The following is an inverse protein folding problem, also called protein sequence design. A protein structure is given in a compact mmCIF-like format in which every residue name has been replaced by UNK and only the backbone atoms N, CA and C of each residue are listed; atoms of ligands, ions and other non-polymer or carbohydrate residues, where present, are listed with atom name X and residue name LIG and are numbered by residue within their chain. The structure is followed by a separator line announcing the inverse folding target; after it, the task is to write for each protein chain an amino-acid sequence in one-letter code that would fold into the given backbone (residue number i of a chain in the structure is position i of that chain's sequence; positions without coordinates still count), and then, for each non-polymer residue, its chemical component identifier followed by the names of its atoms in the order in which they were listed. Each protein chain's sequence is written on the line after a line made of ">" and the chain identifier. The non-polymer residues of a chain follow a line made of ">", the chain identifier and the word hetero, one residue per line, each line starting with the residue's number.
data_IF_093629396901
#
_entry.id   IF_093629396901
#
_cell.length_a   1.000
_cell.length_b   1.000
_cell.length_c   1.000
_cell.angle_alpha   90.00
_cell.angle_beta   90.00
_cell.angle_gamma   90.00
#
_symmetry.space_group_name_H-M   'P 1'
#
loop_
_entity.id
_entity.type
_entity.pdbx_description
1 polymer ?
#
# COMPACT_ATOMS: atom_id res chain seq x y z
N UNK A 1 4.32 -39.63 31.64
CA UNK A 1 5.47 -38.97 31.10
C UNK A 1 4.98 -37.98 30.39
N UNK A 2 5.36 -36.57 30.92
CA UNK A 2 5.12 -35.23 30.26
C UNK A 2 5.27 -35.54 28.81
N UNK A 3 4.78 -35.51 27.91
CA UNK A 3 5.41 -35.25 26.63
C UNK A 3 5.67 -34.09 26.75
N UNK A 4 6.98 -33.65 26.14
CA UNK A 4 7.68 -32.33 25.81
C UNK A 4 6.97 -31.56 25.13
N UNK A 5 6.47 -30.41 25.68
CA UNK A 5 5.71 -29.67 25.12
C UNK A 5 6.44 -28.67 23.90
N UNK A 6 6.30 -28.92 22.34
CA UNK A 6 7.42 -28.79 21.33
C UNK A 6 6.60 -27.60 20.56
N UNK A 7 7.06 -26.14 20.53
CA UNK A 7 6.91 -24.85 20.05
C UNK A 7 6.94 -24.52 18.73
N UNK A 8 6.24 -24.75 17.46
CA UNK A 8 6.85 -24.62 16.13
C UNK A 8 6.30 -23.19 15.48
N UNK A 9 7.34 -22.38 14.99
CA UNK A 9 6.75 -21.13 14.42
C UNK A 9 7.46 -22.21 13.03
N UNK A 10 6.26 -21.61 12.38
CA UNK A 10 6.41 -21.92 10.72
C UNK A 10 6.28 -20.38 10.09
N UNK A 11 7.21 -19.81 9.40
CA UNK A 11 7.87 -18.80 8.31
C UNK A 11 7.18 -19.00 7.15
N UNK A 12 6.42 -18.19 6.45
CA UNK A 12 5.92 -18.34 5.03
C UNK A 12 6.30 -16.74 4.33
N UNK A 13 7.27 -16.04 5.52
CA UNK A 13 7.27 -14.87 4.57
C UNK A 13 8.36 -15.04 3.07
N UNK A 14 8.13 -14.24 2.00
CA UNK A 14 9.56 -14.00 1.57
C UNK A 14 10.46 -12.80 2.00
N UNK A 15 11.70 -13.03 2.14
CA UNK A 15 12.47 -12.48 2.86
C UNK A 15 12.54 -11.38 1.86
N UNK A 16 12.67 -11.67 0.12
CA UNK A 16 13.03 -10.51 -0.92
C UNK A 16 12.16 -9.88 -0.85
N UNK A 17 10.40 -10.24 -0.47
CA UNK A 17 9.95 -9.04 -0.64
C UNK A 17 9.56 -7.46 0.68
N UNK A 18 11.08 -7.75 1.30
CA UNK A 18 11.01 -6.45 2.19
C UNK A 18 12.32 -5.49 1.71
N UNK A 19 11.64 -3.91 1.53
CA UNK A 19 12.58 -3.47 0.82
C UNK A 19 13.28 -2.11 1.98
N UNK A 20 14.22 -2.20 2.60
CA UNK A 20 15.18 -2.07 3.65
C UNK A 20 15.97 -0.59 3.18
N UNK A 21 15.64 0.30 3.91
CA UNK A 21 16.35 1.43 3.27
C UNK A 21 17.79 1.91 4.11
N UNK A 22 17.58 1.75 5.41
CA UNK A 22 18.76 2.13 6.14
C UNK A 22 19.98 1.18 7.01
N UNK A 23 19.29 0.10 6.41
CA UNK A 23 20.54 -1.26 7.27
C UNK A 23 20.28 -2.68 6.75
N UNK A 24 20.58 -3.33 7.41
CA UNK A 24 20.45 -4.43 6.66
C UNK A 24 19.61 -5.66 7.25
N UNK A 25 18.59 -6.58 6.42
CA UNK A 25 17.46 -7.90 7.18
C UNK A 25 18.15 -7.82 8.67
N UNK A 26 19.70 -8.45 8.84
CA UNK A 26 19.85 -8.88 10.08
C UNK A 26 19.76 -8.12 10.88
N UNK A 27 20.29 -6.99 10.98
CA UNK A 27 19.72 -5.84 11.75
C UNK A 27 18.38 -5.07 12.30
N UNK A 28 17.79 -5.17 10.78
CA UNK A 28 16.58 -4.83 11.14
C UNK A 28 15.79 -6.20 12.12
N UNK A 29 16.04 -7.19 11.67
CA UNK A 29 15.55 -8.65 12.48
C UNK A 29 16.01 -8.32 14.01
N UNK A 30 16.99 -7.97 14.48
CA UNK A 30 17.70 -7.98 15.85
C UNK A 30 16.72 -6.84 16.79
N UNK A 31 16.44 -5.60 15.39
CA UNK A 31 15.28 -4.73 16.43
C UNK A 31 14.55 -5.42 17.11
N UNK A 32 13.98 -5.97 15.72
CA UNK A 32 12.47 -7.08 16.04
C UNK A 32 12.45 -7.94 17.17
N UNK A 33 13.41 -8.52 17.72
CA UNK A 33 14.07 -9.82 18.56
C UNK A 33 13.87 -8.83 19.85
N UNK A 34 14.39 -7.54 19.86
CA UNK A 34 14.72 -6.80 21.19
C UNK A 34 12.90 -6.28 21.79
N UNK A 35 11.94 -6.36 21.28
CA UNK A 35 10.51 -5.52 21.57
C UNK A 35 10.69 -4.64 22.26
N UNK A 36 11.68 -4.10 21.85
CA UNK A 36 12.34 -2.14 22.18
C UNK A 36 11.72 -1.41 20.76
N UNK A 37 10.10 -0.85 21.05
CA UNK A 37 9.38 0.02 20.11
C UNK A 37 10.34 1.55 19.35
N UNK A 38 11.20 1.63 20.24
CA UNK A 38 12.14 2.61 20.06
C UNK A 38 12.84 2.26 18.85
N UNK A 39 13.25 1.37 19.59
CA UNK A 39 14.53 0.77 18.06
C UNK A 39 13.86 0.06 16.59
N UNK A 40 12.51 -0.53 16.94
CA UNK A 40 12.12 -0.86 15.82
C UNK A 40 11.37 0.58 14.90
N UNK A 41 11.15 1.46 15.72
CA UNK A 41 10.89 2.99 14.92
C UNK A 41 12.16 3.38 14.22
N UNK A 42 13.45 3.01 14.26
CA UNK A 42 14.69 3.35 13.70
C UNK A 42 14.55 2.37 11.96
N UNK A 43 14.20 1.58 11.91
CA UNK A 43 13.93 0.56 10.56
C UNK A 43 12.98 1.45 9.66
N UNK A 44 14.00 1.95 8.43
CA UNK A 44 13.00 2.81 7.46
C UNK A 44 12.80 1.52 6.38
N UNK A 45 11.58 2.33 5.43
CA UNK A 45 11.32 1.21 4.73
C UNK A 45 10.32 0.28 4.79
N UNK A 46 9.96 -0.74 4.24
CA UNK A 46 8.62 -1.67 3.73
C UNK A 46 8.89 -3.33 4.44
N UNK A 47 8.54 -3.42 5.30
CA UNK A 47 9.13 -4.71 5.79
C UNK A 47 8.15 -5.56 6.79
N UNK A 48 8.36 -6.87 6.86
CA UNK A 48 7.10 -7.71 7.36
C UNK A 48 8.46 -8.63 8.52
N UNK A 49 8.85 -8.34 9.65
CA UNK A 49 9.83 -9.23 10.11
C UNK A 49 9.21 -9.71 11.62
N UNK A 50 9.73 -10.77 11.66
CA UNK A 50 9.83 -11.59 13.09
C UNK A 50 10.86 -12.49 13.64
N UNK A 51 10.76 -12.09 14.88
CA UNK A 51 11.92 -13.00 15.49
C UNK A 51 11.39 -13.63 16.67
N UNK A 52 12.06 -14.82 17.69
CA UNK A 52 11.98 -16.02 18.19
C UNK A 52 12.88 -15.60 19.44
N UNK A 53 13.29 -15.38 20.44
CA UNK A 53 13.56 -15.60 21.68
C UNK A 53 12.80 -16.25 23.03
N UNK A 54 13.88 -17.47 23.24
CA UNK A 54 12.94 -18.53 24.05
C UNK A 54 11.58 -18.93 23.42
N UNK A 55 10.47 -18.46 24.26
CA UNK A 55 9.25 -18.63 23.93
C UNK A 55 8.27 -18.04 23.65
N UNK A 56 9.09 -16.56 23.43
CA UNK A 56 8.63 -15.68 23.04
C UNK A 56 8.69 -15.49 21.54
N UNK A 57 7.74 -14.79 20.30
CA UNK A 57 7.57 -14.43 19.26
C UNK A 57 7.36 -13.11 19.31
N UNK A 58 7.90 -12.30 18.23
CA UNK A 58 7.70 -10.87 18.07
C UNK A 58 7.54 -10.47 16.76
N UNK A 59 6.83 -9.89 15.96
CA UNK A 59 6.44 -9.68 14.80
C UNK A 59 6.06 -8.04 14.70
N UNK A 60 6.21 -7.53 13.65
CA UNK A 60 6.49 -6.09 13.26
C UNK A 60 6.38 -5.74 11.81
N UNK A 61 5.74 -4.70 11.66
CA UNK A 61 5.67 -4.29 9.84
C UNK A 61 5.60 -2.85 9.59
N UNK A 62 5.72 -2.25 8.51
CA UNK A 62 5.22 -1.26 8.34
C UNK A 62 3.78 -1.62 7.32
N UNK A 63 3.68 -0.41 7.13
CA UNK A 63 2.33 -0.21 6.26
C UNK A 63 1.63 -0.51 5.16
N UNK A 64 3.20 -0.67 4.15
CA UNK A 64 3.02 -1.35 3.22
C UNK A 64 3.55 -2.70 2.47
N UNK A 65 3.74 -3.52 3.56
CA UNK A 65 3.85 -4.98 3.90
C UNK A 65 2.54 -5.64 5.05
N UNK A 66 1.87 -6.78 4.71
CA UNK A 66 0.91 -7.13 5.18
C UNK A 66 2.03 -8.35 5.73
N UNK A 67 1.63 -8.81 7.76
CA UNK A 67 1.85 -10.23 7.92
C UNK A 67 0.61 -10.48 8.89
N UNK A 68 0.32 -11.97 8.05
CA UNK A 68 -0.72 -12.37 8.95
C UNK A 68 -0.21 -13.70 9.84
N UNK A 69 -0.93 -14.18 10.93
CA UNK A 69 -0.81 -15.10 11.72
C UNK A 69 -1.82 -16.23 12.48
N UNK A 70 -1.79 -17.15 12.29
CA UNK A 70 -2.53 -18.13 12.65
C UNK A 70 -1.86 -19.29 13.65
N UNK A 71 -2.96 -19.52 14.82
CA UNK A 71 -2.31 -20.46 15.39
C UNK A 71 -3.37 -22.03 15.61
N UNK A 72 -2.74 -23.31 15.47
CA UNK A 72 -2.58 -24.42 14.78
C UNK A 72 -2.55 -24.98 16.05
N UNK A 73 -3.22 -25.76 16.53
CA UNK A 73 -3.65 -26.74 17.60
C UNK A 73 -2.77 -28.02 16.93
N UNK A 74 -1.82 -28.72 18.21
CA UNK A 74 -1.03 -30.29 17.67
C UNK A 74 -0.79 -30.75 18.85
N UNK A 75 -1.26 -32.16 18.61
CA UNK A 75 -0.89 -32.80 20.01
C UNK A 75 0.49 -32.61 20.97
N UNK A 76 1.26 -32.12 20.05
CA UNK A 76 3.01 -32.23 20.24
C UNK A 76 3.41 -30.58 21.01
N UNK A 77 2.28 -29.81 20.54
CA UNK A 77 2.20 -28.10 21.05
C UNK A 77 1.46 -27.69 19.88
N UNK A 78 1.52 -26.24 20.30
CA UNK A 78 0.70 -24.81 19.37
C UNK A 78 1.82 -25.15 17.93
N UNK A 79 1.65 -24.55 16.73
CA UNK A 79 2.74 -23.99 15.86
C UNK A 79 1.43 -22.46 15.39
N UNK A 80 2.71 -21.67 15.24
CA UNK A 80 2.91 -20.24 15.07
C UNK A 80 3.14 -20.35 13.59
N UNK A 81 1.70 -20.08 12.49
CA UNK A 81 2.21 -19.86 11.39
C UNK A 81 1.88 -18.39 10.93
N UNK A 82 2.83 -17.60 10.01
CA UNK A 82 2.96 -15.97 9.86
C UNK A 82 3.47 -16.40 8.16
N UNK A 83 2.68 -15.60 7.44
CA UNK A 83 2.61 -15.47 6.24
C UNK A 83 2.09 -14.34 5.52
N UNK A 84 2.08 -13.62 4.38
CA UNK A 84 1.70 -12.44 3.77
C UNK A 84 0.38 -12.78 3.52
N UNK A 85 -0.28 -14.04 2.99
CA UNK A 85 -1.22 -14.56 2.62
C UNK A 85 -2.15 -15.22 3.25
N UNK A 86 -3.53 -14.91 3.39
CA UNK A 86 -4.60 -16.09 4.28
C UNK A 86 -4.29 -17.63 3.26
N UNK A 87 -4.04 -17.41 1.83
CA UNK A 87 -4.33 -18.68 0.90
C UNK A 87 -2.65 -19.66 1.70
N UNK A 88 -1.91 -19.40 1.73
CA UNK A 88 -0.35 -19.57 2.15
C UNK A 88 -0.88 -20.59 3.22
N UNK A 89 -1.33 -19.58 4.18
CA UNK A 89 -2.02 -20.32 5.35
C UNK A 89 -2.58 -21.64 5.38
N UNK A 90 -3.50 -21.21 4.90
CA UNK A 90 -4.73 -22.51 4.30
C UNK A 90 -4.07 -23.80 3.35
N UNK A 91 -2.98 -23.54 2.64
CA UNK A 91 -2.39 -24.42 1.69
C UNK A 91 -1.18 -25.13 2.78
N UNK A 92 -0.61 -24.95 3.44
CA UNK A 92 0.29 -25.03 4.57
C UNK A 92 -0.69 -26.18 5.56
N UNK A 93 -1.98 -25.60 6.26
CA UNK A 93 -2.77 -25.98 7.32
C UNK A 93 -2.85 -27.63 6.56
N UNK A 94 -3.62 -27.93 4.61
CA UNK A 94 -3.79 -29.04 4.56
C UNK A 94 -2.77 -29.68 3.93
N UNK A 95 -1.82 -29.31 3.98
CA UNK A 95 -0.21 -30.06 3.63
C UNK A 95 -0.17 -30.47 4.93
N UNK A 96 -0.47 -29.98 6.43
CA UNK A 96 0.05 -31.07 7.57
C UNK A 96 -0.93 -31.58 8.06
N UNK A 97 -2.10 -31.92 7.14
CA UNK A 97 -3.04 -32.75 7.52
C UNK A 97 -4.20 -31.57 8.87
N UNK A 98 -4.24 -30.16 8.78
CA UNK A 98 -5.23 -29.32 10.22
C UNK A 98 -5.76 -28.51 8.93
N UNK A 99 -5.98 -28.86 7.80
CA UNK A 99 -6.64 -27.88 7.16
C UNK A 99 -8.38 -27.56 7.95
N UNK A 100 -9.13 -28.28 8.58
CA UNK A 100 -10.09 -28.36 9.05
C UNK A 100 -10.33 -27.40 9.87
N UNK A 101 -9.35 -27.20 10.78
CA UNK A 101 -8.81 -25.94 11.66
C UNK A 101 -8.64 -24.52 10.90
N UNK A 102 -8.59 -24.57 9.69
CA UNK A 102 -8.54 -23.26 8.79
C UNK A 102 -9.97 -22.37 8.98
N UNK A 103 -9.69 -21.12 9.24
CA UNK A 103 -11.13 -20.82 8.61
C UNK A 103 -10.63 -18.58 8.74
N UNK A 104 -11.03 -18.31 7.77
CA UNK A 104 -10.06 -16.43 7.43
C UNK A 104 -10.54 -15.77 8.84
N UNK A 105 -11.64 -15.93 9.61
CA UNK A 105 -11.88 -15.51 10.46
C UNK A 105 -11.01 -15.85 12.06
N UNK A 106 -10.07 -16.72 11.76
CA UNK A 106 -8.93 -17.30 13.13
C UNK A 106 -7.53 -16.54 12.28
N UNK A 107 -8.04 -15.94 11.30
CA UNK A 107 -6.11 -15.62 10.71
C UNK A 107 -6.66 -14.15 11.16
N UNK A 108 -5.27 -13.22 12.15
CA UNK A 108 -5.06 -12.51 12.32
C UNK A 108 -3.69 -11.66 11.73
N UNK A 109 -4.27 -10.28 11.57
CA UNK A 109 -3.40 -9.32 11.06
C UNK A 109 -2.55 -9.12 12.30
N UNK A 110 -1.03 -8.72 11.93
CA UNK A 110 -0.28 -7.89 12.44
C UNK A 110 -0.38 -6.26 12.18
N UNK A 111 -0.86 -5.42 13.04
CA UNK A 111 -0.87 -4.28 12.79
C UNK A 111 -0.02 -3.43 12.30
N UNK A 112 -0.31 -2.83 11.30
CA UNK A 112 0.61 -1.50 11.32
C UNK A 112 1.32 -1.03 12.02
N UNK A 113 2.62 -0.60 12.02
CA UNK A 113 3.40 0.16 13.24
C UNK A 113 3.69 -0.51 14.75
N UNK A 114 3.05 -1.94 14.27
CA UNK A 114 3.15 -2.12 16.18
C UNK A 114 3.93 -3.53 16.03
N UNK A 115 4.91 -3.66 17.13
CA UNK A 115 5.55 -5.10 17.70
C UNK A 115 4.68 -5.55 18.19
N UNK A 116 4.15 -6.67 17.52
CA UNK A 116 3.50 -7.83 18.43
C UNK A 116 4.40 -9.14 19.17
N UNK A 117 3.93 -9.07 20.32
CA UNK A 117 4.35 -10.68 20.90
C UNK A 117 3.40 -11.02 21.16
N UNK A 118 3.85 -12.35 21.14
CA UNK A 118 3.08 -13.78 21.59
C UNK A 118 4.12 -14.59 22.50
N UNK A 119 3.49 -14.76 23.97
CA UNK A 119 4.32 -16.28 24.15
C UNK A 119 3.81 -17.32 23.97
N UNK A 120 4.77 -18.30 23.32
CA UNK A 120 3.96 -19.53 22.98
C UNK A 120 4.33 -20.59 24.38
N UNK A 121 3.21 -20.51 25.05
CA UNK A 121 2.88 -21.45 26.36
C UNK A 121 2.13 -22.21 26.14
N UNK A 122 1.94 -23.44 25.94
CA UNK A 122 0.87 -24.15 25.79
C UNK A 122 -0.41 -24.36 26.08
N UNK A 123 -1.03 -23.32 25.86
CA UNK A 123 -2.29 -22.82 25.64
C UNK A 123 -2.55 -22.27 24.03
N UNK A 124 -3.35 -22.39 23.66
CA UNK A 124 -3.60 -22.44 21.82
C UNK A 124 -4.05 -20.59 21.58
N UNK A 125 -4.52 -20.09 23.25
CA UNK A 125 -4.98 -18.70 22.68
C UNK A 125 -4.15 -17.54 23.33
N UNK A 126 -2.67 -17.34 23.35
CA UNK A 126 -2.18 -16.39 23.98
C UNK A 126 -2.59 -15.05 23.48
N UNK A 127 -2.84 -14.15 24.89
CA UNK A 127 -2.96 -12.82 24.73
C UNK A 127 -1.67 -12.01 23.95
N UNK A 128 -2.04 -11.49 22.61
CA UNK A 128 -0.72 -11.00 21.52
C UNK A 128 -0.74 -9.59 22.74
N UNK A 129 0.46 -9.41 22.93
CA UNK A 129 0.63 -7.46 24.02
C UNK A 129 1.29 -6.92 22.52
N UNK A 130 0.55 -5.59 22.24
CA UNK A 130 0.30 -4.64 20.76
C UNK A 130 1.47 -3.49 21.90
N UNK A 131 2.21 -3.55 20.99
CA UNK A 131 3.23 -2.07 21.47
C UNK A 131 3.83 -1.35 20.31
N UNK A 132 3.09 0.08 19.38
CA UNK A 132 3.30 0.88 18.81
C UNK A 132 4.45 1.45 18.88
N UNK A 133 5.01 1.22 17.48
CA UNK A 133 6.31 2.30 17.17
C UNK A 133 6.20 3.43 16.49
N UNK A 134 5.06 3.46 15.97
CA UNK A 134 4.96 5.26 15.14
C UNK A 134 4.12 5.81 15.51
N UNK A 135 4.11 6.41 16.04
CA UNK A 135 2.59 7.75 16.48
C UNK A 135 3.03 8.78 15.57
N UNK A 136 2.50 9.75 14.22
CA UNK A 136 3.55 10.88 13.66
C UNK A 136 2.27 12.07 15.24
N UNK A 137 3.27 13.11 14.92
CA UNK A 137 3.17 13.90 16.06
C UNK A 137 2.10 15.05 15.11
N UNK A 138 0.73 15.41 15.37
CA UNK A 138 0.12 16.39 14.76
C UNK A 138 0.06 18.10 14.41
N UNK A 139 -0.28 18.42 13.37
CA UNK A 139 -0.56 20.46 13.55
C UNK A 139 0.96 20.71 14.52
N UNK A 140 2.04 20.26 14.02
CA UNK A 140 3.21 20.84 13.92
C UNK A 140 4.00 21.49 13.55
N UNK A 141 3.40 21.93 11.70
CA UNK A 141 4.12 22.94 10.97
C UNK A 141 3.11 24.07 11.03
N UNK A 142 3.39 24.89 10.39
CA UNK A 142 3.43 26.44 10.40
C UNK A 142 2.18 26.22 9.02
N UNK A 143 1.22 27.31 9.27
CA UNK A 143 -0.09 27.41 7.92
C UNK A 143 0.92 27.74 6.86
N UNK A 144 1.44 28.55 6.94
CA UNK A 144 2.51 28.44 5.24
C UNK A 144 2.85 27.45 4.37
N UNK A 145 1.83 27.50 3.51
CA UNK A 145 2.08 26.63 1.96
C UNK A 145 3.37 26.48 1.62
N UNK A 146 4.22 27.32 1.33
CA UNK A 146 5.43 26.92 0.67
C UNK A 146 6.70 26.26 1.50
N UNK A 147 6.27 26.20 2.79
CA UNK A 147 6.81 25.54 3.81
C UNK A 147 6.48 24.27 3.80
N UNK A 148 5.14 23.92 3.89
CA UNK A 148 4.49 22.73 4.32
C UNK A 148 4.56 21.72 2.76
N UNK A 149 4.94 22.56 1.42
CA UNK A 149 5.17 22.20 0.48
C UNK A 149 6.70 21.40 0.28
N UNK A 150 7.14 22.25 0.72
CA UNK A 150 8.67 22.06 0.41
C UNK A 150 9.30 20.78 1.73
N UNK A 151 8.50 20.72 2.90
CA UNK A 151 8.85 19.48 3.62
C UNK A 151 8.36 19.09 3.32
N UNK A 152 6.61 18.54 3.22
CA UNK A 152 5.87 17.55 2.12
C UNK A 152 7.08 16.24 1.43
N UNK A 153 7.13 17.49 -0.04
CA UNK A 153 7.65 16.90 -1.14
C UNK A 153 9.40 16.51 -1.00
N UNK A 154 9.79 17.41 0.08
CA UNK A 154 11.33 17.08 0.03
C UNK A 154 11.53 15.80 0.96
N UNK A 155 10.44 15.47 1.99
CA UNK A 155 10.24 14.12 2.66
C UNK A 155 9.74 12.83 1.33
N UNK A 156 9.14 13.27 0.67
CA UNK A 156 8.97 12.41 -0.42
C UNK A 156 10.52 12.02 -1.60
N UNK A 157 10.91 12.96 -1.74
CA UNK A 157 12.25 13.04 -2.67
C UNK A 157 13.12 12.12 -1.52
N UNK A 158 13.31 12.74 -0.14
CA UNK A 158 14.21 11.99 0.15
C UNK A 158 14.15 10.37 0.36
N UNK A 159 13.00 9.71 0.41
CA UNK A 159 12.61 8.33 0.89
C UNK A 159 12.53 7.81 -0.62
N UNK A 160 12.54 8.51 -1.66
CA UNK A 160 12.83 7.80 -2.90
C UNK A 160 14.62 8.13 -3.57
N UNK A 161 15.01 9.02 -3.01
CA UNK A 161 16.67 9.11 -3.17
C UNK A 161 17.33 7.61 -2.55
N UNK A 162 16.68 7.15 -1.08
CA UNK A 162 17.13 6.41 -0.41
C UNK A 162 16.86 5.15 -1.17
N UNK A 163 15.15 5.20 -1.66
CA UNK A 163 15.27 3.51 -2.58
C UNK A 163 15.97 3.58 -3.75
N UNK A 164 16.53 4.87 -4.86
CA UNK A 164 17.05 4.37 -5.62
C UNK A 164 18.76 4.04 -5.41
N UNK A 165 19.06 4.23 -4.50
CA UNK A 165 20.14 4.04 -3.38
C UNK A 165 20.35 2.42 -3.71
N UNK A 166 18.95 1.55 -3.34
CA UNK A 166 18.90 0.12 -3.27
C UNK A 166 18.99 -0.21 -4.57
N UNK A 167 18.71 0.00 -5.55
CA UNK A 167 18.48 0.01 -7.03
C UNK A 167 19.68 -0.27 -7.88
N UNK A 168 19.89 -1.19 -8.68
CA UNK A 168 21.00 -1.04 -9.95
C UNK A 168 20.68 0.35 -10.87
N UNK A 169 21.97 1.02 -10.97
CA UNK A 169 21.61 2.39 -12.08
C UNK A 169 21.06 2.13 -13.47
N UNK A 170 21.51 1.00 -13.83
CA UNK A 170 20.30 0.47 -15.17
C UNK A 170 19.56 -0.17 -14.79
N UNK A 171 18.75 -0.58 -13.56
CA UNK A 171 17.74 -1.06 -13.59
C UNK A 171 16.22 -0.28 -13.81
N UNK A 172 15.46 -0.60 -15.42
CA UNK A 172 14.07 0.53 -15.60
C UNK A 172 13.21 0.77 -13.71
N UNK A 173 12.50 1.73 -14.03
CA UNK A 173 11.41 2.29 -13.41
C UNK A 173 10.26 2.32 -13.97
N UNK A 174 8.90 1.86 -13.28
CA UNK A 174 7.98 2.50 -13.75
C UNK A 174 7.46 3.06 -12.64
N UNK A 175 6.38 4.08 -13.09
CA UNK A 175 5.40 5.30 -11.85
C UNK A 175 4.18 4.33 -12.93
N UNK A 176 3.78 3.54 -12.10
CA UNK A 176 1.58 3.81 -12.37
C UNK A 176 1.16 5.38 -11.98
N UNK A 177 0.81 5.39 -13.21
CA UNK A 177 0.71 7.04 -13.69
C UNK A 177 -1.01 7.14 -14.31
N UNK A 178 -1.56 8.29 -12.98
CA UNK A 178 -3.29 8.74 -13.42
C UNK A 178 -3.02 9.81 -14.29
N UNK A 179 -1.65 10.57 -14.16
CA UNK A 179 -1.78 12.16 -14.38
C UNK A 179 -2.62 12.67 -13.45
N UNK A 180 -2.63 12.56 -12.17
CA UNK A 180 -3.25 12.64 -10.87
C UNK A 180 -1.81 13.31 -10.40
N UNK A 181 -2.44 14.12 -9.53
CA UNK A 181 -1.75 14.92 -8.33
C UNK A 181 -0.61 14.22 -7.65
N UNK A 182 -0.91 12.63 -7.05
CA UNK A 182 0.13 12.43 -6.56
C UNK A 182 0.79 11.58 -7.41
N UNK A 183 0.63 10.69 -8.83
CA UNK A 183 1.37 10.58 -9.25
C UNK A 183 2.27 11.27 -10.44
N UNK A 184 1.73 12.53 -10.29
CA UNK A 184 2.42 12.87 -11.20
C UNK A 184 3.71 13.94 -9.97
N UNK A 185 3.51 14.34 -9.18
CA UNK A 185 4.47 14.75 -8.00
C UNK A 185 5.69 13.49 -8.16
N UNK A 186 4.93 12.57 -8.08
CA UNK A 186 6.19 11.11 -7.34
C UNK A 186 6.99 10.83 -8.77
N UNK A 187 6.55 11.08 -10.01
CA UNK A 187 6.77 10.91 -11.95
C UNK A 187 8.27 12.28 -11.63
N UNK A 188 7.86 13.15 -11.61
CA UNK A 188 8.48 14.57 -11.14
C UNK A 188 9.83 14.82 -10.43
N UNK A 189 9.42 14.22 -9.02
CA UNK A 189 10.69 14.09 -8.15
C UNK A 189 11.43 12.98 -8.52
N UNK A 190 11.00 11.77 -8.93
CA UNK A 190 11.93 10.69 -9.14
C UNK A 190 12.50 11.34 -10.45
N UNK A 191 12.02 12.05 -11.75
CA UNK A 191 12.69 12.26 -12.58
C UNK A 191 14.15 12.96 -12.61
N UNK A 192 13.68 14.57 -11.66
CA UNK A 192 14.71 14.99 -11.65
C UNK A 192 15.61 14.30 -10.73
N UNK A 193 15.17 13.76 -9.02
CA UNK A 193 16.74 12.73 -8.52
C UNK A 193 17.63 11.93 -9.46
N UNK A 194 17.02 11.56 -10.67
CA UNK A 194 17.93 10.78 -11.75
C UNK A 194 18.49 11.71 -12.29
N UNK A 195 18.25 13.03 -12.76
CA UNK A 195 19.18 14.06 -13.51
C UNK A 195 20.15 14.82 -12.30
N UNK A 196 19.91 14.88 -11.17
CA UNK A 196 20.31 15.09 -10.37
C UNK A 196 21.41 14.41 -9.94
N UNK A 197 21.56 12.84 -9.95
CA UNK A 197 22.44 12.08 -9.62
C UNK A 197 23.34 11.54 -10.57
N UNK A 198 23.09 12.77 -11.84
CA UNK A 198 23.74 12.05 -13.39
C UNK A 198 23.59 10.39 -13.99
N UNK A 199 22.36 10.42 -13.54
CA UNK A 199 21.19 8.85 -13.82
C UNK A 199 21.32 8.98 -15.23
N UNK A 200 20.82 8.42 -16.45
CA UNK A 200 19.94 8.89 -17.66
C UNK A 200 18.69 8.70 -16.97
N UNK A 201 17.96 9.53 -17.33
CA UNK A 201 16.22 9.57 -17.12
C UNK A 201 15.19 8.75 -17.95
N UNK A 202 15.97 8.16 -19.12
CA UNK A 202 15.17 7.25 -19.86
C UNK A 202 14.77 5.91 -19.35
N UNK A 203 15.58 5.90 -17.92
CA UNK A 203 15.33 4.44 -17.11
C UNK A 203 14.02 5.06 -16.65
N UNK A 204 13.15 5.56 -16.67
CA UNK A 204 12.34 6.11 -15.75
C UNK A 204 10.56 5.77 -17.16
N UNK A 205 9.51 5.54 -16.79
CA UNK A 205 8.47 5.04 -17.78
C UNK A 205 7.26 5.59 -16.87
N UNK A 206 6.05 6.21 -17.20
CA UNK A 206 5.25 6.86 -16.42
C UNK A 206 4.17 5.62 -17.28
N UNK A 207 3.52 4.71 -17.03
CA UNK A 207 2.49 3.75 -17.39
C UNK A 207 1.25 4.15 -17.07
N UNK A 208 0.36 4.37 -17.96
CA UNK A 208 -0.93 4.52 -17.83
C UNK A 208 -1.78 3.30 -18.50
N UNK A 209 -3.46 3.01 -18.06
CA UNK A 209 -4.29 2.06 -18.21
C UNK A 209 -4.74 2.29 -19.28
N UNK A 210 -5.45 1.97 -20.48
CA UNK A 210 -6.12 2.19 -21.52
C UNK A 210 -7.22 0.92 -21.43
N UNK A 211 -8.03 1.00 -21.47
CA UNK A 211 -9.43 -0.17 -21.32
C UNK A 211 -10.27 -0.13 -22.65
N UNK A 212 -10.05 -0.51 -23.61
CA UNK A 212 -10.60 0.08 -25.03
C UNK A 212 -11.59 -1.56 -25.49
N UNK A 213 -12.73 -1.24 -25.69
CA UNK A 213 -13.42 -2.37 -27.20
C UNK A 213 -13.64 -1.99 -28.38
N UNK A 214 -13.02 -0.91 -28.62
CA UNK A 214 -12.56 -0.39 -29.96
C UNK A 214 -13.18 1.29 -30.40
N UNK A 215 -13.64 2.06 -29.50
CA UNK A 215 -14.06 3.45 -29.61
C UNK A 215 -14.01 4.81 -29.34
N UNK A 216 -13.95 4.43 -27.72
CA UNK A 216 -13.93 5.60 -27.15
C UNK A 216 -12.46 5.92 -26.43
N UNK A 217 -12.35 7.34 -26.34
CA UNK A 217 -11.00 7.87 -25.88
C UNK A 217 -11.16 7.50 -24.26
N UNK A 218 -9.76 6.98 -23.78
CA UNK A 218 -9.81 6.45 -22.16
C UNK A 218 -9.34 8.43 -21.84
N UNK A 219 -10.19 9.06 -20.78
CA UNK A 219 -10.12 9.67 -19.67
C UNK A 219 -8.40 9.93 -19.12
N UNK A 220 -8.45 8.90 -18.62
CA UNK A 220 -7.03 9.07 -17.92
C UNK A 220 -5.88 9.00 -18.84
N UNK A 221 -6.04 8.25 -19.99
CA UNK A 221 -4.56 7.96 -20.75
C UNK A 221 -4.65 9.62 -21.49
N UNK A 222 -5.37 10.20 -21.69
CA UNK A 222 -5.66 11.61 -22.44
C UNK A 222 -5.06 12.53 -21.24
N UNK A 223 -5.23 12.29 -19.70
CA UNK A 223 -5.20 12.77 -18.88
C UNK A 223 -3.71 13.02 -18.74
N UNK A 224 -2.93 11.75 -18.56
CA UNK A 224 -1.65 11.36 -17.99
C UNK A 224 -0.84 12.17 -19.56
N UNK A 225 -1.52 11.78 -21.26
CA UNK A 225 -1.00 12.55 -21.82
C UNK A 225 -0.90 13.92 -21.41
N UNK A 226 -1.45 14.49 -21.41
CA UNK A 226 -1.60 16.15 -21.31
C UNK A 226 -0.53 16.64 -20.13
N UNK A 227 -0.70 16.04 -19.15
CA UNK A 227 0.14 16.26 -17.47
C UNK A 227 1.57 16.35 -18.96
N UNK A 228 1.93 15.54 -19.37
CA UNK A 228 3.57 15.13 -19.93
C UNK A 228 4.22 15.58 -20.71
N UNK A 229 2.94 15.99 -21.77
CA UNK A 229 3.18 17.18 -23.08
C UNK A 229 2.99 18.80 -22.19
N UNK A 230 2.76 18.99 -21.65
CA UNK A 230 2.79 20.55 -20.49
C UNK A 230 4.36 20.48 -20.57
N UNK A 231 5.16 19.16 -19.95
CA UNK A 231 5.95 19.64 -19.06
C UNK A 231 7.24 19.37 -20.32
N UNK A 232 6.74 18.87 -21.94
CA UNK A 232 7.85 18.46 -22.67
C UNK A 232 8.21 16.37 -22.14
N UNK A 233 7.68 16.05 -21.30
CA UNK A 233 7.50 14.80 -21.05
C UNK A 233 7.06 13.90 -21.42
N UNK A 234 6.43 14.14 -22.70
CA UNK A 234 5.27 12.96 -23.22
C UNK A 234 6.46 12.00 -23.82
N UNK A 235 7.92 11.74 -23.76
CA UNK A 235 8.12 10.27 -24.66
C UNK A 235 8.43 9.45 -22.84
N UNK A 236 8.18 9.58 -21.70
CA UNK A 236 8.06 8.90 -20.90
C UNK A 236 6.89 8.28 -20.61
N UNK A 237 5.92 8.87 -21.57
CA UNK A 237 4.48 8.07 -21.53
C UNK A 237 4.45 6.87 -22.41
N UNK A 238 3.46 5.52 -21.26
CA UNK A 238 3.66 4.25 -22.07
C UNK A 238 2.39 4.00 -21.62
N UNK A 239 1.25 3.69 -22.89
CA UNK A 239 -0.49 3.88 -22.31
C UNK A 239 -0.32 2.01 -22.67
N UNK A 240 -0.55 1.58 -21.52
CA UNK A 240 -1.07 -0.16 -22.05
C UNK A 240 -2.31 -0.37 -22.10
N UNK A 241 -2.94 -0.90 -23.47
CA UNK A 241 -3.92 -1.14 -23.70
C UNK A 241 -4.39 -3.08 -23.21
N UNK A 242 -5.51 -2.54 -22.95
CA UNK A 242 -6.37 -3.67 -22.83
C UNK A 242 -7.48 -4.00 -22.98
N UNK A 243 -8.42 -5.09 -23.21
CA UNK A 243 -9.28 -5.34 -23.41
C UNK A 243 -10.15 -5.65 -22.00
N UNK A 244 -11.67 -5.00 -21.99
CA UNK A 244 -12.47 -5.62 -20.56
C UNK A 244 -12.42 -7.17 -20.42
N UNK A 245 -12.12 -7.87 -21.20
CA UNK A 245 -12.19 -9.19 -20.96
C UNK A 245 -10.72 -9.70 -20.20
N UNK A 246 -9.88 -8.83 -20.09
CA UNK A 246 -8.65 -9.19 -19.35
C UNK A 246 -8.88 -8.69 -17.89
N UNK A 247 -9.76 -7.99 -17.62
CA UNK A 247 -10.66 -7.87 -16.07
C UNK A 247 -11.24 -8.95 -15.79
N UNK A 248 -10.14 -9.26 -14.59
CA UNK A 248 -10.70 -10.40 -13.74
C UNK A 248 -11.14 -10.48 -12.56
N UNK A 249 -12.31 -10.01 -12.39
CA UNK A 249 -12.81 -9.30 -10.43
C UNK A 249 -12.68 -10.77 -9.53
N UNK A 250 -12.75 -12.00 -9.88
CA UNK A 250 -12.89 -12.90 -8.90
C UNK A 250 -11.63 -12.91 -8.61
N UNK A 251 -10.67 -13.16 -9.91
CA UNK A 251 -9.35 -13.29 -9.58
C UNK A 251 -8.20 -12.27 -8.57
N UNK A 252 -9.05 -10.90 -9.32
CA UNK A 252 -8.11 -9.71 -8.14
C UNK A 252 -8.67 -9.90 -6.97
N UNK A 253 -9.81 -10.63 -6.39
CA UNK A 253 -10.76 -10.67 -5.13
C UNK A 253 -9.35 -11.75 -4.43
N UNK A 254 -8.79 -12.65 -5.17
CA UNK A 254 -8.05 -13.80 -4.44
C UNK A 254 -6.91 -13.13 -4.42
N UNK A 255 -6.75 -12.34 -5.42
CA UNK A 255 -5.16 -11.97 -4.78
C UNK A 255 -5.08 -10.78 -4.02
N UNK A 256 -6.07 -10.21 -3.94
CA UNK A 256 -6.25 -8.78 -2.64
C UNK A 256 -6.11 -9.43 -1.59
N UNK A 257 -6.75 -10.45 -1.22
CA UNK A 257 -7.82 -10.99 -0.19
C UNK A 257 -8.92 -10.20 0.47
N UNK A 258 -9.61 -9.20 0.00
CA UNK A 258 -10.08 -7.86 -0.12
C UNK A 258 -11.48 -8.50 -0.85
N UNK A 259 -12.76 -7.69 -0.08
CA UNK A 259 -13.48 -8.03 -0.63
C UNK A 259 -14.78 -6.34 -0.81
N UNK A 260 -13.60 -5.21 -0.01
CA UNK A 260 -14.57 -3.71 -0.12
C UNK A 260 -14.69 -3.48 -1.88
N UNK A 261 -15.33 -3.06 -1.96
CA UNK A 261 -16.19 -2.52 -3.89
C UNK A 261 -15.23 -1.68 -4.12
N UNK A 262 -15.03 -0.96 -3.83
CA UNK A 262 -13.46 0.04 -4.55
C UNK A 262 -12.17 -0.44 -4.26
N UNK A 263 -11.58 -1.00 -3.52
CA UNK A 263 -10.42 -1.67 -3.17
C UNK A 263 -10.29 -2.75 -4.09
N UNK A 264 -12.00 -3.75 -4.90
CA UNK A 264 -11.72 -4.51 -5.85
C UNK A 264 -11.53 -4.11 -6.79
N UNK A 265 -12.32 -2.80 -7.40
CA UNK A 265 -12.43 -2.40 -8.42
C UNK A 265 -11.21 -1.48 -8.96
N UNK A 266 -10.16 -0.73 -8.13
CA UNK A 266 -8.79 -0.21 -8.24
C UNK A 266 -8.12 -0.96 -8.09
N UNK A 267 -7.76 -2.15 -7.58
CA UNK A 267 -6.70 -3.06 -7.84
C UNK A 267 -7.35 -4.49 -8.96
N UNK A 268 -8.25 -4.27 -9.81
CA UNK A 268 -8.61 -4.98 -10.89
C UNK A 268 -8.04 -4.18 -12.15
N UNK A 269 -7.97 -3.05 -12.32
CA UNK A 269 -7.49 -1.95 -13.19
C UNK A 269 -5.96 -1.97 -12.96
N UNK A 270 -5.51 -2.11 -11.56
CA UNK A 270 -3.80 -2.31 -11.22
C UNK A 270 -3.64 -3.29 -11.81
N UNK A 271 -4.21 -4.43 -11.41
CA UNK A 271 -3.61 -5.95 -11.84
C UNK A 271 -4.06 -6.16 -13.31
N UNK A 272 -4.71 -5.21 -14.51
CA UNK A 272 -4.78 -5.61 -15.74
C UNK A 272 -3.44 -4.43 -16.05
N UNK A 273 -3.45 -3.80 -16.02
CA UNK A 273 -2.27 -2.29 -16.20
C UNK A 273 -0.77 -3.18 -15.87
N UNK A 274 -0.57 -3.76 -14.63
CA UNK A 274 0.83 -4.37 -14.53
C UNK A 274 0.99 -5.32 -15.52
N UNK A 275 -0.17 -6.42 -15.65
CA UNK A 275 -0.07 -7.57 -16.91
C UNK A 275 0.47 -7.21 -17.83
N UNK A 276 -0.13 -5.94 -18.43
CA UNK A 276 -0.30 -5.39 -20.09
C UNK A 276 1.61 -4.99 -20.12
N UNK A 277 2.09 -4.73 -18.85
CA UNK A 277 2.94 -4.24 -18.54
C UNK A 277 4.37 -5.23 -18.21
N UNK A 278 3.85 -6.45 -18.17
CA UNK A 278 4.58 -7.40 -18.06
C UNK A 278 4.93 -8.39 -19.07
N UNK A 279 3.31 -8.34 -19.97
CA UNK A 279 3.14 -8.85 -21.79
C UNK A 279 4.49 -8.08 -22.75
N UNK A 280 4.67 -6.78 -22.29
CA UNK A 280 5.08 -5.84 -23.15
C UNK A 280 6.90 -5.46 -22.79
N UNK A 281 6.91 -5.90 -21.23
CA UNK A 281 8.32 -5.49 -20.78
C UNK A 281 8.60 -6.75 -19.72
N UNK A 282 9.00 -7.57 -20.14
CA UNK A 282 9.15 -9.09 -19.51
C UNK A 282 10.27 -8.89 -18.72
N UNK A 283 11.30 -8.22 -18.85
CA UNK A 283 12.12 -7.97 -17.71
C UNK A 283 12.41 -7.38 -16.87
N UNK A 284 10.97 -5.99 -16.80
CA UNK A 284 10.77 -4.87 -16.11
C UNK A 284 11.05 -4.97 -14.41
N UNK A 285 11.53 -5.00 -13.16
CA UNK A 285 11.21 -5.03 -11.65
C UNK A 285 10.70 -4.43 -11.22
N UNK A 286 10.83 -3.04 -11.20
CA UNK A 286 10.54 -2.35 -10.28
C UNK A 286 9.31 -1.15 -10.78
N UNK A 287 8.58 -1.31 -9.83
CA UNK A 287 7.13 -0.42 -10.15
C UNK A 287 7.01 0.57 -8.90
N UNK A 288 6.48 1.25 -8.90
CA UNK A 288 6.19 2.17 -8.04
C UNK A 288 5.03 3.25 -8.15
N UNK A 289 4.13 3.83 -7.01
CA UNK A 289 3.04 4.19 -7.46
C UNK A 289 2.81 5.60 -6.33
N UNK A 290 1.42 6.46 -6.58
CA UNK A 290 1.02 7.33 -6.06
C UNK A 290 0.43 7.40 -4.70
N UNK A 291 -0.02 5.96 -4.42
CA UNK A 291 -0.73 5.23 -3.38
C UNK A 291 -0.06 6.11 -1.68
N UNK A 292 -1.15 6.49 -1.37
CA UNK A 292 -1.01 6.79 0.56
C UNK A 292 -0.83 8.50 0.25
N UNK A 293 -0.57 9.50 -1.21
CA UNK A 293 -1.16 10.88 -1.73
C UNK A 293 -2.17 11.04 -0.94
N UNK A 294 -3.71 10.30 -1.22
CA UNK A 294 -4.69 11.20 -0.38
C UNK A 294 -5.08 10.56 0.89
N UNK A 295 -4.57 9.90 1.44
CA UNK A 295 -4.23 9.60 2.73
C UNK A 295 -3.98 10.44 3.70
N UNK A 296 -2.65 10.81 3.32
CA UNK A 296 -1.77 11.96 3.82
C UNK A 296 -2.00 13.07 3.73
N UNK A 297 -2.66 13.81 2.87
CA UNK A 297 -3.39 15.04 2.46
C UNK A 297 -4.83 14.99 2.73
N UNK A 298 -5.01 14.00 3.15
CA UNK A 298 -6.95 13.86 3.91
C UNK A 298 -7.92 14.29 2.66
N UNK A 299 -7.29 13.99 1.26
CA UNK A 299 -8.52 13.87 0.20
C UNK A 299 -9.32 13.04 -0.16
N UNK A 300 -10.32 12.58 0.73
CA UNK A 300 -11.66 11.59 0.81
C UNK A 300 -12.61 11.97 0.52
N UNK A 301 -13.18 11.02 -0.56
CA UNK A 301 -14.69 11.33 -0.67
C UNK A 301 -15.58 11.08 0.37
N UNK A 302 -15.76 12.30 1.13
CA UNK A 302 -16.40 11.82 2.54
C UNK A 302 -18.46 11.12 1.75
N UNK A 303 -18.63 12.49 0.68
CA UNK A 303 -20.12 11.98 0.16
C UNK A 303 -20.70 11.14 -0.05
N UNK A 304 -19.73 9.97 -0.60
CA UNK A 304 -19.72 8.85 -1.44
C UNK A 304 -19.71 7.41 0.28
N UNK A 305 -19.21 8.22 1.75
CA UNK A 305 -18.78 7.33 2.43
C UNK A 305 -19.69 7.92 3.83
N UNK A 306 -20.68 7.19 3.78
CA UNK A 306 -21.60 7.61 4.88
C UNK A 306 -21.36 7.55 5.98
N UNK A 307 -20.20 6.98 6.72
CA UNK A 307 -19.38 6.29 7.64
C UNK A 307 -18.33 7.85 8.20
N UNK A 308 -17.81 8.38 6.95
CA UNK A 308 -16.76 9.90 7.01
C UNK A 308 -17.68 10.81 7.30
N UNK A 309 -16.75 11.84 8.50
CA UNK A 309 -17.04 13.49 8.50
C UNK A 309 -16.05 13.48 8.30
N UNK A 310 -16.23 15.24 7.93
CA UNK A 310 -15.08 15.87 8.20
C UNK A 310 -14.18 15.73 9.40
N UNK A 311 -14.68 15.72 10.42
CA UNK A 311 -14.51 15.38 11.43
C UNK A 311 -13.17 14.39 11.61
N UNK A 312 -14.01 13.16 11.52
CA UNK A 312 -13.46 12.18 11.64
C UNK A 312 -12.32 11.94 10.50
N UNK A 313 -12.36 12.25 9.44
CA UNK A 313 -11.15 12.39 8.81
C UNK A 313 -9.99 13.46 9.43
N UNK A 314 -10.13 14.28 9.64
CA UNK A 314 -9.56 15.67 10.17
C UNK A 314 -9.14 15.21 11.72
N UNK A 315 -9.72 14.76 12.44
CA UNK A 315 -8.92 14.38 13.80
C UNK A 315 -8.30 13.16 13.65
N UNK A 316 -8.60 12.37 13.25
CA UNK A 316 -7.83 10.72 13.21
C UNK A 316 -7.01 10.82 12.45
N UNK A 317 -5.63 10.26 12.72
CA UNK A 317 -4.15 10.22 12.50
C UNK A 317 -4.32 8.50 11.43
N UNK A 318 -3.41 8.59 10.65
CA UNK A 318 -3.64 7.50 9.48
C UNK A 318 -4.72 6.54 9.71
N UNK A 319 -6.34 7.57 9.53
CA UNK A 319 -7.24 6.83 9.41
C UNK A 319 -7.56 5.45 8.36
N UNK A 320 -7.16 5.73 7.42
CA UNK A 320 -7.22 4.56 6.05
C UNK A 320 -5.81 4.28 5.61
N UNK A 321 -4.02 4.64 6.03
CA UNK A 321 -3.55 4.17 5.91
C UNK A 321 -2.78 3.29 6.79
N UNK A 322 -3.66 2.92 8.05
CA UNK A 322 -3.52 1.86 8.55
C UNK A 322 -4.33 0.29 8.02
N UNK A 323 -5.27 0.52 6.97
CA UNK A 323 -6.42 0.12 6.44
C UNK A 323 -7.82 0.18 8.12
N UNK A 324 -7.52 1.01 8.90
CA UNK A 324 -8.69 1.01 9.72
C UNK A 324 -9.79 2.25 9.16
N UNK A 325 -11.45 1.14 8.91
CA UNK A 325 -12.03 1.86 8.65
C UNK A 325 -12.83 2.57 10.22
N UNK A 326 -13.75 3.68 9.95
CA UNK A 326 -13.98 4.37 11.06
C UNK A 326 -15.04 3.35 11.47
N UNK A 327 -15.13 2.90 13.06
CA UNK A 327 -15.88 2.14 13.49
C UNK A 327 -15.35 0.61 13.49
N UNK A 328 -14.09 0.44 13.02
CA UNK A 328 -14.44 -1.14 12.51
C UNK A 328 -12.71 -1.90 12.93
N UNK A 329 -12.43 -1.26 13.84
CA UNK A 329 -10.91 -1.76 14.32
C UNK A 329 -10.66 -3.32 14.83
N UNK A 330 -11.36 -3.55 15.25
CA UNK A 330 -11.52 -5.07 15.44
C UNK A 330 -11.73 -6.25 14.23
N UNK A 331 -12.16 -5.60 13.39
CA UNK A 331 -12.59 -6.47 11.78
C UNK A 331 -11.35 -5.89 10.96
N UNK A 332 -10.80 -4.92 11.18
CA UNK A 332 -8.86 -4.60 10.41
C UNK A 332 -8.28 -5.60 11.23
N UNK A 333 -8.06 -6.09 12.25
CA UNK A 333 -7.15 -7.07 12.77
C UNK A 333 -7.44 -8.95 12.48
N UNK A 334 -8.77 -8.89 11.75
CA UNK A 334 -8.99 -10.14 10.90
C UNK A 334 -8.26 -10.28 9.56
N UNK A 335 -9.34 -11.16 9.14
CA UNK A 335 -8.90 -11.34 7.31
C UNK A 335 -9.79 -9.70 7.00
N UNK A 336 -9.37 -9.77 5.63
CA UNK A 336 -9.46 -8.58 5.31
C UNK A 336 -9.56 -7.25 5.94
N UNK A 337 -8.53 -7.15 6.35
CA UNK A 337 -8.58 -5.88 7.51
C UNK A 337 -7.44 -5.51 7.57
N UNK A 338 -6.62 -4.52 8.07
CA UNK A 338 -5.46 -3.98 8.69
C UNK A 338 -4.60 -3.82 7.32
N UNK A 339 -5.09 -4.26 6.27
CA UNK A 339 -4.50 -3.89 5.02
C UNK A 339 -4.42 -2.39 4.86
N UNK A 340 -3.40 -1.57 4.52
CA UNK A 340 -3.32 -0.26 3.74
C UNK A 340 -4.00 -0.30 2.23
N UNK A 341 -4.91 0.90 1.96
CA UNK A 341 -5.26 0.96 0.56
C UNK A 341 -4.23 0.65 -0.69
N UNK A 342 -3.33 1.28 -0.56
CA UNK A 342 -1.91 1.21 -1.17
C UNK A 342 -1.46 0.11 -1.58
N UNK A 343 -1.54 -1.09 -0.38
CA UNK A 343 -1.20 -2.50 -0.83
C UNK A 343 -2.20 -3.52 -1.18
N UNK A 344 -3.32 -3.00 -1.19
CA UNK A 344 -4.30 -3.53 -1.80
C UNK A 344 -4.54 -3.13 -3.19
N UNK A 345 -4.46 -2.08 -3.31
CA UNK A 345 -5.11 -1.80 -5.09
C UNK A 345 -3.89 -1.45 -5.70
N UNK A 346 -2.36 -1.48 -5.37
CA UNK A 346 -1.49 -1.29 -6.55
C UNK A 346 -0.31 -2.45 -6.27
N UNK A 347 0.44 -2.61 -4.78
CA UNK A 347 1.56 -3.30 -4.41
C UNK A 347 1.06 -4.89 -4.80
N UNK A 348 -0.34 -5.67 -4.44
CA UNK A 348 -0.48 -6.52 -3.96
C UNK A 348 -0.74 -7.42 -6.00
N UNK A 349 -1.47 -6.51 -6.80
CA UNK A 349 -1.51 -6.57 -8.45
C UNK A 349 0.20 -6.26 -8.66
N UNK A 350 0.72 -5.75 -8.42
CA UNK A 350 2.21 -5.63 -9.05
C UNK A 350 2.50 -6.66 -8.25
N UNK A 351 2.98 -7.16 -6.96
CA UNK A 351 3.85 -8.42 -7.36
C UNK A 351 2.67 -9.48 -7.23
N UNK A 352 2.12 -9.37 -8.14
CA UNK A 352 1.40 -11.17 -8.50
C UNK A 352 1.54 -11.22 -10.07
N UNK A 353 1.94 -9.84 -10.55
CA UNK A 353 2.64 -10.18 -11.75
C UNK A 353 4.17 -10.23 -11.61
N UNK A 354 4.98 -10.51 -10.48
CA UNK A 354 5.88 -10.24 -10.72
C UNK A 354 7.25 -9.26 -10.36
N UNK A 355 7.09 -8.34 -9.52
CA UNK A 355 7.17 -6.90 -9.56
C UNK A 355 7.57 -6.34 -8.03
N UNK A 356 8.39 -5.76 -7.98
CA UNK A 356 8.95 -5.18 -6.46
C UNK A 356 8.04 -4.09 -6.82
N UNK A 357 7.15 -3.79 -6.05
CA UNK A 357 6.46 -2.47 -5.69
C UNK A 357 7.05 -1.43 -4.57
N UNK A 358 6.86 -0.38 -5.06
CA UNK A 358 7.43 1.03 -3.64
C UNK A 358 6.77 2.21 -3.76
N UNK A 359 5.94 2.08 -2.18
CA UNK A 359 4.51 3.07 -2.23
C UNK A 359 5.54 4.18 -1.13
N UNK A 360 6.22 5.17 -1.85
CA UNK A 360 6.94 6.30 -0.99
C UNK A 360 6.18 7.25 0.11
N UNK A 361 4.93 7.27 -0.31
CA UNK A 361 3.84 7.78 0.04
C UNK A 361 3.53 7.07 1.71
N UNK A 362 3.42 5.78 1.73
CA UNK A 362 3.04 5.32 2.95
C UNK A 362 4.71 5.05 3.64
N UNK A 363 5.74 5.71 3.63
CA UNK A 363 6.32 5.21 4.36
C UNK A 363 6.53 6.66 5.70
N UNK A 364 6.94 5.93 6.67
CA UNK A 364 6.81 7.08 8.14
C UNK A 364 7.07 8.36 8.02
N UNK A 365 8.28 8.69 7.78
CA UNK A 365 9.07 10.08 7.34
C UNK A 365 8.00 10.83 6.58
N UNK A 366 7.08 10.70 5.77
CA UNK A 366 6.82 10.66 4.88
C UNK A 366 5.10 11.05 5.30
N UNK A 367 4.68 10.71 6.22
CA UNK A 367 3.77 10.05 7.43
C UNK A 367 3.61 11.45 8.30
N UNK A 368 4.78 11.72 8.78
CA UNK A 368 4.91 12.63 10.00
C UNK A 368 5.14 13.57 9.52
N UNK A 369 5.35 14.62 8.25
CA UNK A 369 5.27 15.64 7.69
C UNK A 369 3.96 15.42 7.22
N UNK A 370 2.99 15.09 6.85
CA UNK A 370 1.43 14.60 6.48
C UNK A 370 0.65 15.10 7.80
N UNK A 371 1.09 14.47 8.63
CA UNK A 371 -0.13 14.76 9.89
C UNK A 371 0.82 15.90 10.59
N UNK A 372 1.74 15.88 10.62
CA UNK A 372 2.15 17.40 10.82
C UNK A 372 1.19 18.53 10.65
N UNK A 373 0.71 18.79 9.05
CA UNK A 373 -0.17 19.96 8.50
C UNK A 373 -1.59 20.08 9.46
N UNK A 374 -1.56 21.49 9.29
CA UNK A 374 -2.68 22.07 10.49
C UNK A 374 -3.38 21.68 9.40
N UNK A 375 -4.45 20.93 9.22
CA UNK A 375 -5.08 20.92 8.19
C UNK A 375 -6.65 21.32 8.49
N UNK A 376 -7.21 21.83 10.23
CA UNK A 376 -8.14 22.26 10.56
C UNK A 376 -8.35 23.76 10.48
N UNK A 377 -7.04 24.53 10.24
CA UNK A 377 -6.60 26.13 10.34
C UNK A 377 -7.32 26.02 9.27
N UNK A 378 -6.13 25.83 8.23
CA UNK A 378 -5.86 25.52 6.75
C UNK A 378 -8.07 25.21 5.90
N UNK A 379 -8.51 24.82 6.77
CA UNK A 379 -9.79 23.88 5.86
C UNK A 379 -10.93 24.90 6.39
N UNK A 380 -11.16 25.55 7.69
CA UNK A 380 -12.47 25.70 8.79
C UNK A 380 -12.97 24.79 8.59
N UNK A 381 -12.66 23.57 8.75
CA UNK A 381 -13.62 22.22 8.72
C UNK A 381 -14.67 21.88 7.14
N UNK A 382 -14.08 22.80 6.01
CA UNK A 382 -14.71 22.96 5.13
C UNK A 382 -13.81 22.07 4.12
N UNK A 383 -15.12 20.54 4.01
CA UNK A 383 -14.68 19.50 3.14
C UNK A 383 -14.01 19.73 1.65
N UNK A 384 -14.85 20.69 0.96
CA UNK A 384 -14.79 20.95 -0.60
C UNK A 384 -13.18 21.76 -0.56
N UNK A 385 -12.51 22.35 0.64
CA UNK A 385 -11.07 22.84 0.24
C UNK A 385 -10.39 21.79 0.22
N UNK A 386 -10.20 20.66 1.13
CA UNK A 386 -9.30 19.58 0.44
C UNK A 386 -8.67 19.60 -0.63
N UNK A 387 -9.47 19.00 -2.15
CA UNK A 387 -8.76 19.17 -3.10
C UNK A 387 -8.09 20.21 -3.70
N UNK A 388 -8.21 21.18 -3.43
CA UNK A 388 -7.82 22.36 -3.75
C UNK A 388 -6.53 22.89 -2.63
N UNK A 389 -6.19 22.63 -1.37
CA UNK A 389 -5.36 22.77 -0.38
C UNK A 389 -3.97 21.59 -0.79
N UNK A 390 -4.42 20.06 -1.16
CA UNK A 390 -3.75 19.01 -1.53
C UNK A 390 -3.05 19.64 -2.57
N UNK A 391 -3.53 20.08 -3.65
CA UNK A 391 -2.83 20.58 -5.01
C UNK A 391 -2.06 21.91 -5.01
N UNK A 392 -2.84 23.04 -3.87
CA UNK A 392 -1.50 24.10 -3.66
C UNK A 392 -0.08 23.40 -2.93
N UNK A 393 -0.37 22.40 -1.75
CA UNK A 393 0.87 22.11 -1.37
C UNK A 393 1.41 21.43 -1.92
N UNK A 394 1.60 20.44 -2.94
CA UNK A 394 2.08 19.07 -3.89
C UNK A 394 2.80 20.21 -4.91
N UNK A 395 2.02 20.99 -5.26
CA UNK A 395 2.51 21.93 -6.50
C UNK A 395 3.73 23.08 -6.31
N UNK A 396 3.33 23.34 -5.10
CA UNK A 396 4.59 24.49 -4.43
C UNK A 396 5.82 23.63 -3.99
N UNK A 397 5.03 22.31 -3.59
CA UNK A 397 6.45 21.40 -3.33
C UNK A 397 7.31 20.71 -4.13
N UNK A 398 6.38 20.33 -5.03
CA UNK A 398 7.34 20.21 -6.51
C UNK A 398 8.23 20.99 -7.23
N UNK A 399 7.43 22.09 -7.23
CA UNK A 399 7.88 23.37 -7.63
C UNK A 399 9.36 23.87 -6.87
N UNK A 400 9.29 23.57 -5.31
CA UNK A 400 10.48 24.29 -4.18
C UNK A 400 11.46 23.16 -4.99
N UNK A 401 11.10 22.33 -4.89
CA UNK A 401 12.19 20.54 -5.19
C UNK A 401 12.60 20.22 -6.86
N UNK A 402 11.97 20.90 -7.57
CA UNK A 402 12.56 20.04 -8.99
C UNK A 402 12.63 20.99 -9.98
N UNK A 403 12.16 22.92 -9.21
CA UNK A 403 12.16 23.60 -10.19
C UNK A 403 10.91 23.97 -11.15
N UNK A 404 10.09 22.83 -11.50
CA UNK A 404 9.40 22.72 -12.47
C UNK A 404 7.56 23.16 -11.46
N UNK A 405 6.73 23.79 -12.43
CA UNK A 405 5.72 23.96 -11.98
C UNK A 405 5.11 22.82 -12.81
N UNK A 406 4.27 22.40 -11.36
CA UNK A 406 3.30 20.62 -11.54
C UNK A 406 1.74 21.11 -11.90
N UNK A 407 1.19 20.78 -13.37
CA UNK A 407 -0.12 20.73 -13.78
C UNK A 407 -1.23 20.27 -12.69
N UNK A 408 -1.73 20.98 -12.65
CA UNK A 408 -3.19 19.91 -11.78
C UNK A 408 -4.63 19.96 -12.19
N UNK A 409 -5.25 18.75 -12.39
CA UNK A 409 -6.51 18.91 -13.40
C UNK A 409 -7.46 18.46 -12.16
N UNK A 410 -8.88 18.02 -12.79
CA UNK A 410 -9.81 18.29 -11.89
C UNK A 410 -9.73 16.48 -11.33
N UNK A 411 -9.62 16.43 -10.38
CA UNK A 411 -10.08 15.24 -9.57
C UNK A 411 -10.35 14.05 -10.47
N UNK A 412 -10.49 12.91 -11.15
CA UNK A 412 -10.57 11.41 -11.71
C UNK A 412 -10.54 10.62 -11.00
N UNK A 413 -11.75 9.52 -10.65
CA UNK A 413 -10.80 8.13 -9.94
C UNK A 413 -10.48 7.39 -11.03
N UNK A 414 -9.59 6.43 -10.71
CA UNK A 414 -8.69 5.58 -11.48
C UNK A 414 -9.28 4.63 -12.10
N UNK A 415 -10.20 4.08 -11.37
CA UNK A 415 -11.09 2.97 -11.86
C UNK A 415 -12.02 3.48 -12.81
N UNK A 416 -12.77 4.93 -12.74
CA UNK A 416 -13.95 5.02 -13.74
C UNK A 416 -13.07 5.71 -14.80
N UNK A 417 -12.16 6.78 -14.66
CA UNK A 417 -11.32 7.16 -15.63
C UNK A 417 -10.94 6.21 -16.82
N UNK A 418 -10.88 4.86 -16.58
CA UNK A 418 -10.01 3.41 -17.58
C UNK A 418 -11.35 3.06 -18.29
N UNK A 419 -12.71 3.43 -18.21
CA UNK A 419 -13.42 2.85 -18.93
C UNK A 419 -15.23 3.58 -18.86
N UNK A 420 -15.84 3.30 -19.88
CA UNK A 420 -17.21 4.10 -19.84
C UNK A 420 -17.85 3.61 -18.42
N UNK A 421 -19.14 4.60 -18.24
CA UNK A 421 -20.15 4.00 -16.99
C UNK A 421 -20.81 2.86 -17.58
N UNK A 422 -21.10 2.17 -18.39
CA UNK A 422 -22.36 0.87 -18.76
C UNK A 422 -20.90 0.02 -18.27
N UNK A 423 -19.89 0.42 -19.17
CA UNK A 423 -19.16 -0.88 -18.92
C UNK A 423 -18.66 -1.48 -17.49
N UNK A 424 -18.68 0.00 -16.88
CA UNK A 424 -18.28 0.08 -15.12
C UNK A 424 -18.94 -1.01 -14.35
N UNK A 425 -20.30 -0.77 -14.61
CA UNK A 425 -21.62 -0.96 -13.96
C UNK A 425 -21.51 -2.46 -14.78
N UNK A 426 -21.14 -3.15 -15.27
CA UNK A 426 -21.41 -4.48 -16.39
C UNK A 426 -20.15 -5.31 -15.30
N UNK A 427 -18.73 -4.63 -15.47
CA UNK A 427 -17.66 -5.26 -14.86
C UNK A 427 -17.94 -5.68 -13.47
N UNK A 428 -18.20 -4.28 -12.76
CA UNK A 428 -18.04 -4.62 -10.98
C UNK A 428 -19.90 -4.09 -10.48
N UNK A 429 -20.79 -5.06 -11.43
CA UNK A 429 -21.92 -4.70 -10.82
C UNK A 429 -22.18 -5.55 -9.43
N UNK A 430 -21.70 -6.22 -8.65
CA UNK A 430 -21.34 -7.28 -7.83
C UNK A 430 -21.41 -6.56 -6.50
N UNK A 431 -22.34 -6.56 -5.62
CA UNK A 431 -22.16 -6.39 -4.14
C UNK A 431 -21.09 -6.59 -3.34
N UNK A 432 -20.92 -5.91 -2.00
CA UNK A 432 -19.62 -6.38 -0.90
C UNK A 432 -19.92 -7.67 -0.32
N UNK A 433 -21.02 -8.19 -0.03
CA UNK A 433 -21.72 -9.43 -0.16
C UNK A 433 -21.13 -10.60 -0.97
N UNK A 434 -21.04 -10.68 -2.06
CA UNK A 434 -21.03 -10.86 -3.39
C UNK A 434 -19.21 -11.44 -3.69
N UNK A 435 -18.61 -10.32 -3.36
CA UNK A 435 -17.17 -10.33 -3.15
C UNK A 435 -16.63 -10.79 -1.92
N UNK A 436 -17.35 -11.08 -1.02
CA UNK A 436 -16.70 -11.51 0.45
C UNK A 436 -17.61 -12.79 0.01
N UNK A 437 -18.45 -13.52 -0.47
CA UNK A 437 -18.44 -14.96 -1.14
C UNK A 437 -17.19 -15.56 -2.01
N UNK A 438 -17.25 -14.90 -2.89
CA UNK A 438 -15.75 -15.28 -4.08
C UNK A 438 -14.66 -15.24 -2.82
N UNK A 439 -14.35 -14.20 -2.31
CA UNK A 439 -12.99 -14.43 -1.40
C UNK A 439 -13.38 -16.21 -0.42
N UNK A 440 -14.22 -16.27 0.45
CA UNK A 440 -14.60 -17.31 1.15
C UNK A 440 -14.57 -18.49 0.38
N UNK A 441 -15.23 -18.56 -0.94
CA UNK A 441 -15.09 -19.86 -2.04
C UNK A 441 -13.97 -19.82 -2.25
N UNK A 442 -12.76 -18.57 -2.11
CA UNK A 442 -11.36 -19.05 -2.57
C UNK A 442 -10.64 -19.43 -1.86
N UNK A 443 -11.04 -19.49 -0.76
CA UNK A 443 -10.42 -19.54 0.39
C UNK A 443 -10.63 -21.21 1.29
N UNK A 444 -11.59 -21.62 0.86
CA UNK A 444 -12.16 -22.87 1.78
C UNK A 444 -12.66 -24.35 0.71
N UNK A 445 -13.14 -23.49 -0.65
CA UNK A 445 -13.13 -24.73 -1.94
C UNK A 445 -12.05 -24.87 -2.40
#
# INVERSE_FOLDING_TARGET
>A
MHQAYVERVVDLLDPAGNTLLNMSLEEATQRVESGDAARVREIDGQFALWAKRGNIVRMARSIGRPMRYFLAKRAEGPALIIAERMDEIAAWLETEGFGNQFHPSYTRMVPAHHVVEIALIGCPDPNPIYTRFFTPQRNRLSTNLDEIGAAYIGALATECDKWLNTLDRREPIGVLFSGGIDSGALFLVLHHLLLRRGESPARLKAFTLSVSDGETSNSDAVQAARFLDELDLGLFLEVIEVSRRDLNVAETVRIIEDYKPLDVQSATMALALCRGIRQRYPDWKHLTDGDGGDENLKDYPIEENPELTIRSVLNNTMLYQEGWGVGAIKHSLTYSGGQSRGHIRTFAPAKACGFSGFSPYALPNVIEVAEGIPFIELTDWQHDRLYALKGEIVRRGVEAITGQTMPIFEKRRFQRGAVDDAAFSQIFGQTEAEYREMLTTSLIG
#
